data_IF_246646056432
#
_entry.id   IF_246646056432
#
_cell.length_a   1.000
_cell.length_b   1.000
_cell.length_c   1.000
_cell.angle_alpha   90.00
_cell.angle_beta   90.00
_cell.angle_gamma   90.00
#
_symmetry.space_group_name_H-M   'P 1'
#
loop_
_entity.id
_entity.type
_entity.pdbx_description
1 polymer ?
#
# COMPACT_ATOMS: atom_id res chain seq x y z
N UNK A 1 -8.42 7.07 -24.86
CA UNK A 1 -7.26 7.51 -25.12
C UNK A 1 -6.63 8.05 -23.87
N UNK A 2 -7.50 7.79 -22.41
CA UNK A 2 -6.95 8.12 -21.22
C UNK A 2 -6.13 7.10 -20.91
N UNK A 3 -6.72 5.76 -21.02
CA UNK A 3 -6.29 4.00 -20.72
C UNK A 3 -4.52 4.03 -21.10
N UNK A 4 -4.55 4.81 -22.51
CA UNK A 4 -3.24 4.28 -23.24
C UNK A 4 -2.37 5.11 -22.91
N UNK A 5 -2.53 6.29 -22.89
CA UNK A 5 -1.66 7.68 -22.75
C UNK A 5 -1.97 8.34 -21.57
N UNK A 6 -2.77 8.83 -21.19
CA UNK A 6 -3.41 10.38 -20.15
C UNK A 6 -3.64 9.72 -18.82
N UNK A 7 -3.66 8.45 -18.36
CA UNK A 7 -3.28 7.79 -17.08
C UNK A 7 -1.37 7.83 -16.78
N UNK A 8 -0.46 7.28 -17.49
CA UNK A 8 0.87 7.49 -17.49
C UNK A 8 1.36 8.88 -17.53
N UNK A 9 0.51 9.92 -18.24
CA UNK A 9 1.15 11.57 -18.18
C UNK A 9 0.45 12.02 -17.27
N UNK A 10 -0.41 11.69 -16.63
CA UNK A 10 -0.82 12.26 -15.16
C UNK A 10 -0.05 11.62 -13.91
N UNK A 11 0.33 10.30 -13.93
CA UNK A 11 1.03 9.87 -12.90
C UNK A 11 2.40 10.51 -13.32
N UNK A 12 2.89 10.53 -14.04
CA UNK A 12 4.43 10.97 -14.30
C UNK A 12 4.72 12.80 -14.08
N UNK A 13 3.67 13.38 -14.50
CA UNK A 13 3.21 15.27 -13.79
C UNK A 13 3.17 15.16 -12.92
N UNK A 14 2.32 14.65 -11.98
CA UNK A 14 2.09 14.71 -9.99
C UNK A 14 3.18 13.82 -9.31
N UNK A 15 3.65 12.71 -10.12
CA UNK A 15 4.96 12.08 -9.06
C UNK A 15 6.14 12.94 -9.35
N UNK A 16 6.27 13.68 -10.57
CA UNK A 16 7.54 14.88 -10.71
C UNK A 16 7.50 15.90 -9.62
N UNK A 17 5.99 16.51 -9.95
CA UNK A 17 6.00 17.51 -8.98
C UNK A 17 5.54 17.16 -7.35
N UNK A 18 5.04 16.19 -7.05
CA UNK A 18 4.99 15.54 -5.49
C UNK A 18 6.40 15.47 -5.41
N UNK A 19 7.43 14.65 -6.06
CA UNK A 19 8.95 14.77 -5.80
C UNK A 19 9.55 16.28 -5.49
N UNK A 20 9.13 17.02 -6.66
CA UNK A 20 9.68 18.00 -6.23
C UNK A 20 9.41 18.97 -5.14
N UNK A 21 8.32 19.10 -4.68
CA UNK A 21 7.61 19.58 -3.50
C UNK A 21 7.91 19.55 -2.35
N UNK A 22 7.85 17.65 -2.25
CA UNK A 22 8.08 16.70 -0.81
C UNK A 22 9.34 16.54 -0.53
N UNK A 23 10.45 16.66 -1.41
CA UNK A 23 11.80 16.09 -1.01
C UNK A 23 12.67 16.70 -0.19
N UNK A 24 12.38 18.00 0.50
CA UNK A 24 12.77 18.43 1.37
C UNK A 24 12.34 17.53 3.10
N UNK A 25 11.30 17.44 2.62
CA UNK A 25 9.92 16.35 3.39
C UNK A 25 10.19 15.31 3.79
N UNK A 26 11.04 14.82 2.51
CA UNK A 26 11.74 13.30 2.39
C UNK A 26 12.82 13.48 3.13
N UNK A 27 13.69 14.44 2.63
CA UNK A 27 15.15 14.06 3.79
C UNK A 27 14.71 14.64 5.39
N UNK A 28 14.23 15.19 5.65
CA UNK A 28 13.58 15.49 6.82
C UNK A 28 13.14 13.74 7.45
N UNK A 29 12.37 13.02 7.02
CA UNK A 29 11.59 12.18 7.55
C UNK A 29 12.88 11.38 7.02
N UNK A 30 13.81 11.11 6.03
CA UNK A 30 14.73 10.15 5.92
C UNK A 30 15.85 10.45 7.28
N UNK A 31 15.64 11.30 7.64
CA UNK A 31 16.80 11.76 8.36
C UNK A 31 16.28 10.85 10.29
N UNK A 32 15.11 11.22 10.28
CA UNK A 32 14.37 11.08 11.63
C UNK A 32 14.59 9.48 11.71
N UNK A 33 13.90 9.06 10.80
CA UNK A 33 14.33 7.44 10.38
C UNK A 33 15.62 6.64 10.79
N UNK A 34 16.57 7.53 9.77
CA UNK A 34 18.09 6.97 10.48
C UNK A 34 18.36 6.99 11.93
N UNK A 35 17.93 8.11 12.58
CA UNK A 35 18.39 8.24 14.09
C UNK A 35 17.23 7.54 15.22
N UNK A 36 15.97 7.74 14.51
CA UNK A 36 15.17 7.19 15.32
C UNK A 36 15.07 4.96 15.52
N UNK A 37 15.36 4.64 14.20
CA UNK A 37 15.05 3.26 13.42
C UNK A 37 16.68 2.70 13.33
N UNK A 38 17.30 3.41 12.72
CA UNK A 38 18.68 3.45 12.02
C UNK A 38 18.89 3.09 10.86
N UNK A 39 19.84 2.30 10.37
CA UNK A 39 19.70 1.34 9.17
C UNK A 39 18.96 -0.09 9.15
N UNK A 40 18.65 -0.01 7.84
CA UNK A 40 18.55 0.62 6.73
C UNK A 40 17.54 2.00 6.75
N UNK A 41 17.18 3.01 6.12
CA UNK A 41 16.31 4.06 6.01
C UNK A 41 15.10 3.37 5.17
N UNK A 42 15.43 2.86 4.13
CA UNK A 42 14.55 2.86 3.12
C UNK A 42 14.23 1.03 3.43
N UNK A 43 13.02 1.16 3.31
CA UNK A 43 12.34 -0.60 3.65
C UNK A 43 11.74 -1.27 2.08
N UNK A 44 12.52 -2.28 1.72
CA UNK A 44 12.17 -2.18 0.62
C UNK A 44 11.64 -4.08 0.38
N UNK A 45 10.60 -4.67 -0.64
CA UNK A 45 9.70 -5.63 -0.37
C UNK A 45 9.41 -5.96 -1.87
N UNK A 46 9.52 -6.87 -2.63
CA UNK A 46 9.11 -7.38 -3.37
C UNK A 46 7.41 -7.62 -3.71
N UNK A 47 6.76 -7.08 -4.15
CA UNK A 47 5.35 -6.74 -4.87
C UNK A 47 4.86 -7.59 -5.82
N UNK A 48 3.79 -7.94 -6.57
CA UNK A 48 3.09 -8.08 -7.64
C UNK A 48 2.51 -6.79 -8.41
N UNK A 49 3.34 -6.36 -9.83
CA UNK A 49 2.70 -4.96 -10.20
C UNK A 49 1.84 -5.50 -11.21
N UNK A 50 2.04 -4.79 -12.69
CA UNK A 50 0.95 -4.86 -13.65
C UNK A 50 1.18 -6.42 -14.34
N UNK A 51 0.23 -7.36 -14.67
CA UNK A 51 -0.29 -8.71 -14.78
C UNK A 51 1.08 -9.52 -13.75
N UNK A 52 0.73 -9.15 -12.48
CA UNK A 52 1.56 -9.75 -11.71
C UNK A 52 2.90 -9.81 -11.68
N UNK A 53 3.67 -9.03 -12.43
CA UNK A 53 5.13 -9.32 -12.26
C UNK A 53 5.90 -8.48 -11.47
N UNK A 54 6.62 -9.06 -10.85
CA UNK A 54 7.63 -8.88 -9.51
C UNK A 54 8.03 -7.40 -9.64
N UNK A 55 7.47 -6.02 -8.58
CA UNK A 55 8.79 -5.15 -8.77
C UNK A 55 8.85 -4.80 -6.89
N UNK A 56 9.82 -4.31 -6.84
CA UNK A 56 10.39 -3.68 -5.63
C UNK A 56 10.09 -2.34 -5.34
N UNK A 57 8.82 -2.60 -4.09
CA UNK A 57 8.61 -1.56 -3.53
C UNK A 57 9.49 -0.97 -2.37
N UNK A 58 9.47 0.66 -3.20
CA UNK A 58 10.26 1.59 -1.58
C UNK A 58 9.40 2.35 -1.03
N UNK A 59 9.56 1.89 0.51
CA UNK A 59 8.68 2.89 1.74
C UNK A 59 9.87 3.32 2.94
N UNK A 60 9.51 4.48 3.59
CA UNK A 60 10.58 4.50 4.70
C UNK A 60 10.41 3.34 5.76
N UNK A 61 11.56 3.24 6.51
CA UNK A 61 11.22 2.16 7.60
C UNK A 61 10.13 2.71 8.46
N UNK A 62 9.12 1.60 8.92
CA UNK A 62 8.49 2.51 10.21
C UNK A 62 8.45 1.31 11.53
N UNK A 63 9.35 0.19 11.33
CA UNK A 63 9.73 -0.82 12.48
C UNK A 63 11.13 -0.64 12.82
N UNK A 64 11.60 -1.05 13.96
CA UNK A 64 12.67 -1.69 14.46
C UNK A 64 13.28 -3.09 13.66
N UNK A 65 14.47 -3.34 13.25
CA UNK A 65 14.90 -4.50 13.26
C UNK A 65 15.83 -5.28 13.95
N UNK A 66 14.26 -6.02 14.93
CA UNK A 66 14.69 -6.62 16.27
C UNK A 66 14.32 -8.28 16.01
N UNK A 67 15.03 -9.09 16.04
CA UNK A 67 14.93 -10.72 16.12
C UNK A 67 15.23 -11.35 17.29
N UNK A 68 14.13 -12.35 17.33
CA UNK A 68 14.50 -13.24 18.52
C UNK A 68 15.47 -14.48 18.69
N UNK A 69 15.70 -15.02 19.75
CA UNK A 69 17.02 -16.25 20.05
C UNK A 69 16.96 -17.25 18.96
N UNK A 70 15.84 -17.30 17.60
CA UNK A 70 15.91 -18.32 16.84
C UNK A 70 16.40 -17.54 15.76
N UNK A 71 16.75 -16.35 15.42
CA UNK A 71 16.63 -15.26 14.68
C UNK A 71 15.86 -15.37 13.65
N UNK A 72 14.59 -15.26 13.93
CA UNK A 72 13.27 -14.70 13.39
C UNK A 72 12.92 -13.23 14.08
N UNK A 73 12.30 -12.47 12.79
CA UNK A 73 11.86 -11.40 13.16
C UNK A 73 10.93 -11.41 14.24
N UNK A 74 11.41 -10.34 15.63
CA UNK A 74 9.66 -10.30 16.60
C UNK A 74 8.64 -10.41 16.17
N UNK A 75 7.33 -10.31 16.39
CA UNK A 75 6.48 -10.27 16.64
C UNK A 75 6.12 -7.96 15.88
N UNK A 76 5.38 -8.16 15.04
CA UNK A 76 5.60 -6.69 14.31
C UNK A 76 5.07 -5.78 15.69
N UNK A 77 4.18 -6.01 16.44
CA UNK A 77 3.47 -5.12 18.04
C UNK A 77 4.94 -5.02 18.51
N UNK A 78 5.89 -5.68 18.84
CA UNK A 78 7.05 -5.41 19.58
C UNK A 78 8.80 -4.80 18.87
N UNK A 79 8.16 -4.60 17.21
CA UNK A 79 9.09 -3.94 16.55
C UNK A 79 7.97 -2.37 16.16
N UNK A 80 7.05 -2.03 15.85
CA UNK A 80 6.46 -0.78 15.94
C UNK A 80 6.48 -0.23 16.77
N UNK A 81 6.87 1.04 16.43
CA UNK A 81 7.70 2.14 16.95
C UNK A 81 6.51 2.93 17.33
N UNK A 82 6.27 4.50 18.61
CA UNK A 82 5.31 5.28 18.29
C UNK A 82 5.58 6.04 17.18
N UNK A 83 6.94 6.49 16.84
CA UNK A 83 7.21 6.71 15.36
C UNK A 83 6.59 6.33 13.92
N UNK A 84 6.77 4.52 14.04
CA UNK A 84 6.39 4.49 13.01
C UNK A 84 5.14 4.46 12.67
N UNK A 85 3.80 4.38 13.82
CA UNK A 85 2.73 4.52 13.81
C UNK A 85 2.59 5.83 13.52
N UNK A 86 3.28 7.25 14.17
CA UNK A 86 3.21 8.48 13.27
C UNK A 86 3.13 8.52 11.64
N UNK A 87 4.31 7.75 11.20
CA UNK A 87 4.45 7.73 9.80
C UNK A 87 3.70 6.97 8.73
N UNK A 88 3.40 5.77 9.62
CA UNK A 88 2.10 5.40 8.47
C UNK A 88 0.17 5.67 8.63
N UNK A 89 0.37 6.32 9.93
CA UNK A 89 -0.93 7.20 10.17
C UNK A 89 -0.79 9.17 9.50
N UNK A 90 -0.06 9.03 8.67
CA UNK A 90 0.43 10.45 8.19
C UNK A 90 1.31 9.85 6.75
N UNK A 91 0.77 8.70 6.64
CA UNK A 91 1.30 8.01 4.94
C UNK A 91 2.60 8.69 4.40
N UNK A 92 3.38 9.52 5.26
CA UNK A 92 4.83 9.68 5.34
C UNK A 92 5.75 8.31 5.13
N UNK A 93 5.19 7.34 5.63
CA UNK A 93 6.16 5.95 4.93
C UNK A 93 6.01 5.83 3.63
N UNK A 94 4.89 6.42 3.03
CA UNK A 94 4.81 6.29 1.68
C UNK A 94 5.31 6.67 0.34
N UNK A 95 5.83 7.77 1.14
CA UNK A 95 6.40 8.78 -0.10
C UNK A 95 7.72 8.16 -1.15
N UNK A 96 8.16 7.29 -0.49
CA UNK A 96 9.38 6.61 -1.53
C UNK A 96 8.75 6.05 -2.68
N UNK A 97 7.41 5.93 -2.84
CA UNK A 97 6.80 4.82 -3.78
C UNK A 97 6.24 5.90 -4.95
N UNK A 98 6.78 7.26 -4.66
CA UNK A 98 6.75 7.99 -6.55
C UNK A 98 7.59 7.85 -7.24
N UNK A 99 8.90 6.90 -6.78
CA UNK A 99 10.17 6.79 -7.52
C UNK A 99 9.11 5.44 -8.33
N UNK A 100 8.54 4.76 -7.42
CA UNK A 100 8.06 3.17 -8.05
C UNK A 100 6.77 4.17 -9.34
N UNK A 101 6.23 4.73 -9.04
CA UNK A 101 5.39 5.64 -10.16
C UNK A 101 6.19 6.31 -11.32
N UNK A 102 7.55 6.40 -11.04
CA UNK A 102 8.62 7.74 -11.81
C UNK A 102 9.11 6.47 -12.73
N UNK A 103 9.49 4.66 -11.98
CA UNK A 103 9.80 3.59 -12.55
C UNK A 103 8.74 3.38 -14.34
N UNK A 104 7.13 3.41 -13.56
CA UNK A 104 6.22 2.56 -14.48
C UNK A 104 6.10 1.01 -13.40
N UNK A 105 6.57 1.17 -12.30
CA UNK A 105 5.96 0.10 -11.92
C UNK A 105 4.79 0.05 -11.24
N UNK A 106 4.58 1.20 -10.75
CA UNK A 106 3.40 1.91 -10.04
C UNK A 106 2.71 2.66 -10.67
N UNK A 107 1.15 3.08 -10.50
CA UNK A 107 0.40 4.57 -10.84
C UNK A 107 0.00 5.09 -9.64
N UNK A 108 -0.06 6.01 -9.33
CA UNK A 108 -0.57 7.00 -8.09
C UNK A 108 -2.35 6.53 -7.61
N UNK A 109 -2.58 6.07 -8.47
CA UNK A 109 -4.23 5.46 -8.82
C UNK A 109 -4.34 3.86 -9.11
N UNK A 110 -4.29 3.20 -8.13
CA UNK A 110 -4.31 1.78 -8.36
C UNK A 110 -5.25 0.52 -7.66
N UNK A 111 -5.46 -0.31 -7.48
CA UNK A 111 -5.42 -1.59 -6.61
C UNK A 111 -4.48 -1.57 -5.48
N UNK A 112 -3.73 -1.65 -4.68
CA UNK A 112 -2.93 -1.46 -3.38
C UNK A 112 -2.49 -3.01 -3.77
N UNK A 113 -0.69 -2.96 -3.88
CA UNK A 113 0.25 -4.00 -3.96
C UNK A 113 -0.19 -4.88 -3.01
N UNK A 114 -0.34 -6.13 -3.20
CA UNK A 114 -0.17 -7.10 -1.84
C UNK A 114 0.38 -7.84 -1.65
N UNK A 115 0.79 -9.21 -0.82
CA UNK A 115 1.42 -9.79 -1.28
C UNK A 115 2.15 -10.73 -2.26
N UNK A 116 3.23 -11.66 -2.45
CA UNK A 116 3.49 -12.29 -3.90
C UNK A 116 3.17 -13.24 -3.60
N UNK A 117 2.74 -13.91 -2.48
CA UNK A 117 2.12 -15.25 -1.64
C UNK A 117 0.55 -15.23 -2.31
N UNK A 118 -0.16 -14.41 -2.32
CA UNK A 118 -1.35 -13.98 -2.71
C UNK A 118 -1.51 -14.50 -3.78
N UNK A 119 -0.78 -14.26 -4.77
CA UNK A 119 -1.18 -14.52 -6.32
C UNK A 119 -1.92 -15.94 -6.12
N UNK A 120 -1.40 -17.00 -5.84
CA UNK A 120 -1.77 -18.30 -5.86
C UNK A 120 -3.16 -18.21 -5.17
N UNK A 121 -3.74 -17.79 -4.32
CA UNK A 121 -4.52 -17.40 -4.02
C UNK A 121 -5.95 -17.23 -4.31
N UNK A 122 -5.81 -16.46 -5.30
CA UNK A 122 -6.62 -15.54 -6.27
C UNK A 122 -7.61 -16.37 -7.15
N UNK A 123 -8.63 -16.17 -6.91
CA UNK A 123 -10.07 -16.56 -8.07
C UNK A 123 -9.38 -16.13 -9.56
N UNK A 124 -9.86 -15.96 -10.57
CA UNK A 124 -9.98 -15.68 -11.62
C UNK A 124 -10.11 -14.23 -11.63
N UNK A 125 -11.06 -13.89 -11.06
CA UNK A 125 -11.68 -12.94 -10.95
C UNK A 125 -11.02 -11.84 -10.17
N UNK A 126 -10.50 -12.09 -9.04
CA UNK A 126 -9.87 -11.18 -8.29
C UNK A 126 -8.34 -11.33 -9.17
N UNK A 127 -8.09 -12.29 -9.83
CA UNK A 127 -6.48 -11.93 -10.41
C UNK A 127 -7.07 -10.58 -11.73
N UNK A 128 -7.99 -10.15 -12.07
CA UNK A 128 -8.19 -8.98 -12.79
C UNK A 128 -7.37 -7.85 -12.25
N UNK A 129 -7.50 -7.69 -10.73
CA UNK A 129 -6.80 -6.51 -10.27
C UNK A 129 -5.38 -6.36 -10.51
N UNK A 130 -4.87 -7.36 -11.27
CA UNK A 130 -3.32 -7.25 -11.83
C UNK A 130 -3.83 -6.82 -13.36
N UNK A 131 -4.36 -6.14 -14.05
CA UNK A 131 -4.65 -5.69 -15.29
C UNK A 131 -4.03 -4.17 -15.67
N UNK A 132 -4.23 -3.77 -13.94
CA UNK A 132 -3.67 -2.19 -13.93
C UNK A 132 -2.34 -2.28 -13.45
N UNK A 133 -1.52 -1.27 -13.61
CA UNK A 133 -0.31 -0.76 -12.52
C UNK A 133 -1.25 -0.85 -10.85
N UNK A 134 -0.68 -1.29 -10.34
CA UNK A 134 -1.11 -0.99 -8.11
C UNK A 134 -0.55 0.33 -8.46
N UNK A 135 -1.65 0.97 -7.36
CA UNK A 135 -1.50 2.36 -6.95
C UNK A 135 -0.99 2.75 -5.18
N UNK A 136 -0.48 4.37 -5.26
CA UNK A 136 -0.19 4.45 -3.78
C UNK A 136 -1.24 4.57 -3.30
N UNK A 137 -2.81 4.72 -3.87
CA UNK A 137 -3.35 5.07 -3.42
C UNK A 137 -4.88 4.26 -4.32
N UNK A 138 -6.15 4.11 -3.67
CA UNK A 138 -7.03 2.92 -4.47
C UNK A 138 -8.55 3.02 -3.95
N UNK A 139 -9.45 2.77 -4.92
CA UNK A 139 -10.90 2.92 -4.40
C UNK A 139 -10.87 2.26 -2.56
N UNK A 140 -10.67 1.23 -3.02
CA UNK A 140 -10.55 -0.14 -1.45
C UNK A 140 -9.89 0.49 -0.14
N UNK A 141 -8.83 1.50 -0.72
CA UNK A 141 -8.23 2.25 0.21
C UNK A 141 -9.35 3.68 0.82
N UNK A 142 -9.59 4.07 -0.07
CA UNK A 142 -10.44 5.07 0.50
C UNK A 142 -12.26 4.84 0.59
N UNK A 143 -12.40 3.91 0.45
CA UNK A 143 -13.59 3.15 0.95
C UNK A 143 -13.64 2.65 2.30
N UNK A 144 -12.64 2.34 2.95
CA UNK A 144 -13.02 1.59 4.21
C UNK A 144 -11.59 0.71 4.61
N UNK A 145 -10.36 1.25 3.47
CA UNK A 145 -8.97 0.67 4.59
C UNK A 145 -9.19 -0.74 5.32
N UNK A 146 -8.73 -0.97 6.58
CA UNK A 146 -8.63 -1.60 7.27
C UNK A 146 -10.14 -2.48 7.60
N UNK A 147 -11.22 -2.00 7.72
CA UNK A 147 -12.52 -1.98 7.87
C UNK A 147 -13.78 -3.17 6.57
N UNK A 148 -12.43 -3.34 5.47
CA UNK A 148 -13.30 -3.97 4.36
C UNK A 148 -12.82 -5.00 4.57
N UNK A 149 -13.75 -6.37 4.75
CA UNK A 149 -13.25 -7.97 4.10
C UNK A 149 -12.45 -7.67 3.01
N UNK A 150 -11.87 -9.23 2.85
CA UNK A 150 -10.94 -9.50 1.81
C UNK A 150 -11.91 -9.37 0.35
N UNK A 151 -12.96 -9.41 0.60
CA UNK A 151 -13.52 -10.14 -0.48
C UNK A 151 -14.01 -8.48 -1.13
N UNK A 152 -14.71 -7.92 -0.60
CA UNK A 152 -14.94 -7.15 -0.66
C UNK A 152 -14.13 -5.89 -1.07
N UNK A 153 -12.77 -6.08 -0.68
CA UNK A 153 -11.57 -5.05 -1.20
C UNK A 153 -10.69 -5.36 -2.40
N UNK A 154 -11.33 -7.12 -2.89
CA UNK A 154 -11.14 -7.06 -4.09
C UNK A 154 -12.31 -6.91 -5.59
N UNK A 155 -13.34 -6.69 -4.96
CA UNK A 155 -14.82 -6.55 -5.77
C UNK A 155 -14.48 -5.01 -5.99
N UNK A 156 -13.94 -3.99 -4.75
CA UNK A 156 -13.81 -2.98 -5.35
C UNK A 156 -12.21 -2.58 -6.38
N UNK A 157 -11.32 -3.21 -6.31
CA UNK A 157 -9.95 -3.19 -7.01
C UNK A 157 -10.48 -3.96 -8.37
N UNK A 158 -11.48 -4.98 -8.21
CA UNK A 158 -12.02 -4.55 -9.83
C UNK A 158 -12.98 -4.26 -10.19
N UNK A 159 -13.69 -3.98 -9.40
CA UNK A 159 -14.63 -2.79 -10.07
C UNK A 159 -13.98 -0.99 -10.27
N UNK A 160 -12.62 -1.06 -9.87
CA UNK A 160 -11.71 -0.10 -10.51
C UNK A 160 -11.08 -0.18 -11.97
N UNK A 161 -10.99 -1.44 -11.88
CA UNK A 161 -10.47 -2.09 -13.44
C UNK A 161 -11.58 -2.15 -14.39
N UNK A 162 -12.54 -2.06 -14.19
CA UNK A 162 -13.54 -1.84 -15.07
C UNK A 162 -14.23 -0.71 -15.62
N UNK A 163 -13.99 -0.13 -14.53
CA UNK A 163 -14.49 1.64 -14.45
C UNK A 163 -12.81 2.82 -14.25
N UNK A 164 -12.42 2.19 -14.92
CA UNK A 164 -11.03 3.18 -14.65
C UNK A 164 -11.37 4.51 -15.93
N UNK A 165 -11.08 5.71 -15.34
CA UNK A 165 -11.56 6.91 -15.92
C UNK A 165 -10.72 8.05 -15.27
N UNK A 166 -10.28 9.02 -15.86
CA UNK A 166 -10.01 10.25 -15.45
C UNK A 166 -10.41 11.01 -14.16
N UNK A 167 -11.66 10.88 -14.40
CA UNK A 167 -12.69 11.26 -13.44
C UNK A 167 -12.55 10.69 -12.21
N UNK A 168 -12.60 9.36 -11.96
CA UNK A 168 -12.54 8.29 -10.86
C UNK A 168 -11.25 8.81 -10.78
N UNK A 169 -10.13 8.70 -11.26
CA UNK A 169 -8.74 8.51 -10.67
C UNK A 169 -8.45 10.06 -9.70
N UNK A 170 -9.28 11.32 -10.39
CA UNK A 170 -8.99 12.27 -9.76
C UNK A 170 -9.84 12.70 -8.30
N UNK A 171 -10.96 11.83 -8.53
CA UNK A 171 -12.36 11.83 -7.43
C UNK A 171 -11.49 10.92 -6.30
N UNK A 172 -10.76 9.83 -6.29
CA UNK A 172 -9.87 8.83 -5.52
C UNK A 172 -8.59 9.78 -4.99
N UNK A 173 -8.13 10.73 -6.14
CA UNK A 173 -7.02 11.45 -5.16
C UNK A 173 -7.42 12.49 -4.03
N UNK A 174 -8.70 13.38 -4.64
CA UNK A 174 -9.11 14.20 -3.71
C UNK A 174 -9.27 13.91 -2.43
N UNK A 175 -10.15 12.09 -2.37
CA UNK A 175 -10.87 11.64 -1.23
C UNK A 175 -9.39 11.18 0.01
N UNK A 176 -8.45 10.66 -1.30
CA UNK A 176 -7.14 10.35 -0.65
C UNK A 176 -6.52 11.64 0.36
N UNK A 177 -6.78 13.05 -0.43
CA UNK A 177 -6.08 14.12 0.42
C UNK A 177 -7.19 14.28 1.71
N UNK A 178 -8.01 14.12 1.55
CA UNK A 178 -9.16 14.36 2.66
C UNK A 178 -9.04 13.22 3.79
N UNK A 179 -8.79 12.27 4.04
CA UNK A 179 -8.44 10.95 4.41
C UNK A 179 -7.47 11.42 4.82
N UNK A 180 -6.56 11.85 4.67
CA UNK A 180 -4.36 11.92 4.86
C UNK A 180 -5.20 13.24 6.05
N UNK A 181 -5.39 13.95 5.47
CA UNK A 181 -5.73 15.43 6.76
C UNK A 181 -6.44 15.22 7.64
N UNK A 182 -7.74 14.35 7.60
CA UNK A 182 -8.70 13.97 8.75
C UNK A 182 -8.00 12.58 9.79
N UNK A 183 -6.77 12.01 8.41
CA UNK A 183 -6.07 11.07 9.90
C UNK A 183 -7.11 10.05 9.98
N UNK A 184 -7.99 9.64 9.24
CA UNK A 184 -9.02 8.51 9.37
C UNK A 184 -8.63 7.00 9.09
N UNK A 185 -9.39 5.97 9.22
CA UNK A 185 -9.10 4.77 8.78
C UNK A 185 -7.47 4.02 9.16
N UNK A 186 -6.79 4.80 9.99
CA UNK A 186 -5.28 4.03 10.32
C UNK A 186 -4.86 2.81 10.74
N UNK A 187 -5.87 2.84 11.55
CA UNK A 187 -5.87 1.18 12.68
C UNK A 187 -6.62 0.77 12.90
N UNK A 188 -7.53 -0.47 12.96
CA UNK A 188 -7.65 -1.44 13.70
C UNK A 188 -7.58 -1.44 15.38
N UNK A 189 -8.08 -1.19 15.88
CA UNK A 189 -7.61 -1.16 17.27
C UNK A 189 -7.17 -2.45 17.63
N UNK A 190 -6.11 -2.60 18.59
CA UNK A 190 -5.23 -3.52 18.75
C UNK A 190 -4.20 -4.30 17.66
N UNK A 191 -4.17 -4.27 16.64
CA UNK A 191 -3.34 -4.76 15.39
C UNK A 191 -3.06 -3.79 14.60
N UNK A 192 -1.74 -4.30 14.80
CA UNK A 192 0.05 -3.65 13.83
C UNK A 192 -0.34 -3.86 12.09
N UNK A 193 -0.76 -5.23 12.16
CA UNK A 193 -1.11 -5.61 10.70
C UNK A 193 -2.69 -6.27 10.16
N UNK A 194 -3.15 -6.26 9.29
CA UNK A 194 -4.50 -6.73 8.72
C UNK A 194 -3.77 -8.19 8.95
N UNK A 195 -4.92 -9.03 9.28
CA UNK A 195 -5.06 -10.20 9.08
C UNK A 195 -4.71 -10.62 7.56
N UNK A 196 -3.90 -11.86 7.65
CA UNK A 196 -3.33 -12.49 6.21
C UNK A 196 -4.59 -12.76 5.43
N UNK A 197 -4.26 -12.72 4.38
CA UNK A 197 -5.35 -13.24 3.29
C UNK A 197 -5.48 -14.79 3.03
N UNK A 198 -6.10 -15.83 3.03
CA UNK A 198 -6.01 -17.37 3.64
C UNK A 198 -6.72 -18.18 1.95
N UNK A 199 -7.19 -16.96 0.86
CA UNK A 199 -7.98 -17.87 -0.09
C UNK A 199 -9.17 -17.33 0.31
N UNK A 200 -9.76 -17.41 -1.08
CA UNK A 200 -11.44 -17.36 -0.82
C UNK A 200 -12.25 -18.62 -0.56
N UNK A 201 -13.16 -19.11 0.48
CA UNK A 201 -13.04 -20.18 0.80
C UNK A 201 -12.91 -20.91 1.82
N UNK A 202 -11.82 -20.11 2.52
CA UNK A 202 -11.92 -20.87 3.71
C UNK A 202 -12.47 -19.85 4.92
N UNK A 203 -13.93 -19.61 4.74
CA UNK A 203 -14.70 -19.16 6.09
C UNK A 203 -14.09 -20.30 7.63
N UNK A 204 -13.55 -19.25 8.44
CA UNK A 204 -12.60 -19.95 9.45
C UNK A 204 -14.13 -20.65 10.04
N UNK A 205 -13.89 -21.93 10.34
CA UNK A 205 -14.28 -23.40 10.88
C UNK A 205 -14.21 -22.79 12.32
N UNK A 206 -14.82 -22.37 13.25
CA UNK A 206 -14.86 -21.74 14.77
C UNK A 206 -14.08 -22.98 14.75
N UNK A 207 -13.20 -23.42 15.77
CA UNK A 207 -12.73 -24.19 17.03
C UNK A 207 -14.08 -23.98 18.13
N UNK A 208 -15.17 -24.62 17.41
CA UNK A 208 -15.74 -25.00 18.66
C UNK A 208 -15.08 -26.53 19.11
N UNK A 209 -15.03 -27.33 20.38
CA UNK A 209 -14.51 -28.26 20.81
C UNK A 209 -13.62 -28.63 21.05
N UNK A 210 -13.42 -28.59 22.95
CA UNK A 210 -12.63 -29.59 23.58
C UNK A 210 -11.79 -28.84 24.97
#
# INVERSE_FOLDING_TARGET
>A
VYLRFGKRLMDLLLASLGLLLLWPLMLLVGLLVRIKLGSPVIFRQVRPGLEGKPFTLYKFRTMRDLHGSDGAPLPDRDRLTPFGVFLRSTSLDELPELFNVLKGEMSLVGPRPLLMEYLDLYTPEQMRRHQVRPGITGIAQVMGRNALSWEERFRLDVWYVDNLSLTLDIKILAMTVCKVIRREGISQEGQATVERFRGSGVSGGGSENG
#
